data_IF_828286693283
#
_entry.id   IF_828286693283
#
_cell.length_a   1.000
_cell.length_b   1.000
_cell.length_c   1.000
_cell.angle_alpha   90.00
_cell.angle_beta   90.00
_cell.angle_gamma   90.00
#
_symmetry.space_group_name_H-M   'P 1'
#
loop_
_entity.id
_entity.type
_entity.pdbx_description
1 polymer ?
#
# COMPACT_ATOMS: atom_id res chain seq x y z
N UNK A 1 -8.62 -9.55 -27.67
CA UNK A 1 -8.47 -7.87 -28.39
C UNK A 1 -7.96 -7.00 -27.51
N UNK A 2 -8.54 -7.40 -26.31
CA UNK A 2 -8.88 -6.17 -24.71
C UNK A 2 -7.53 -5.62 -24.43
N UNK A 3 -6.44 -6.45 -23.99
CA UNK A 3 -5.32 -6.11 -23.70
C UNK A 3 -4.40 -5.03 -24.42
N UNK A 4 -4.86 -4.81 -25.47
CA UNK A 4 -3.64 -3.76 -26.60
C UNK A 4 -4.57 -2.66 -26.33
N UNK A 5 -5.65 -1.82 -25.57
CA UNK A 5 -6.15 -1.13 -25.75
C UNK A 5 -6.44 -0.61 -24.41
N UNK A 6 -5.95 -1.53 -23.36
CA UNK A 6 -5.08 -0.80 -21.98
C UNK A 6 -3.86 -0.16 -21.99
N UNK A 7 -2.91 -0.84 -22.67
CA UNK A 7 -1.44 -0.42 -22.45
C UNK A 7 -1.64 1.16 -23.31
N UNK A 8 -2.53 1.50 -24.28
CA UNK A 8 -2.43 2.88 -25.01
C UNK A 8 -3.19 3.89 -24.40
N UNK A 9 -4.11 3.61 -23.29
CA UNK A 9 -4.44 4.34 -22.36
C UNK A 9 -3.75 4.93 -21.22
N UNK A 10 -2.95 3.73 -20.79
CA UNK A 10 -1.55 4.59 -19.76
C UNK A 10 -0.77 5.04 -20.40
N UNK A 11 -0.60 4.91 -21.29
CA UNK A 11 0.68 6.11 -22.24
C UNK A 11 -0.03 7.59 -21.96
N UNK A 12 -1.21 7.68 -22.49
CA UNK A 12 -2.21 8.60 -22.46
C UNK A 12 -2.51 9.34 -21.48
N UNK A 13 -2.62 8.43 -20.04
CA UNK A 13 -2.64 9.39 -18.56
C UNK A 13 -1.45 9.50 -18.26
N UNK A 14 -0.36 9.08 -18.26
CA UNK A 14 1.34 9.72 -17.77
C UNK A 14 1.54 11.21 -17.89
N UNK A 15 0.36 11.51 -19.15
CA UNK A 15 0.98 12.89 -19.72
C UNK A 15 -0.07 14.32 -18.50
N UNK A 16 -0.99 13.83 -17.98
CA UNK A 16 -1.91 14.43 -17.13
C UNK A 16 -1.46 15.30 -15.75
N UNK A 17 -0.76 14.72 -15.07
CA UNK A 17 -0.66 15.53 -13.76
C UNK A 17 1.30 15.06 -13.18
N UNK A 18 1.63 16.49 -13.43
CA UNK A 18 3.30 16.76 -13.01
C UNK A 18 3.20 16.56 -11.38
N UNK A 19 3.58 15.48 -10.88
CA UNK A 19 4.06 15.20 -9.58
C UNK A 19 5.63 14.58 -10.26
N UNK A 20 6.91 14.78 -10.02
CA UNK A 20 8.46 13.51 -10.32
C UNK A 20 7.81 11.94 -10.09
N UNK A 21 6.88 11.45 -10.73
CA UNK A 21 6.73 10.44 -10.65
C UNK A 21 7.82 9.28 -10.61
N UNK A 22 8.31 8.73 -9.34
CA UNK A 22 9.29 7.86 -9.49
C UNK A 22 8.92 6.47 -10.41
N UNK A 23 9.83 6.03 -10.88
CA UNK A 23 9.79 4.96 -11.63
C UNK A 23 8.70 3.44 -10.79
N UNK A 24 9.61 3.76 -9.56
CA UNK A 24 8.17 2.55 -8.78
C UNK A 24 7.47 3.15 -8.34
N UNK A 25 6.39 4.47 -8.31
CA UNK A 25 5.28 5.01 -8.17
C UNK A 25 4.50 4.80 -9.82
N UNK A 26 4.95 4.51 -10.58
CA UNK A 26 4.41 4.04 -11.88
C UNK A 26 4.34 3.08 -11.92
N UNK A 27 5.04 1.83 -11.67
CA UNK A 27 4.83 0.58 -11.71
C UNK A 27 3.99 0.21 -10.67
N UNK A 28 3.41 1.13 -9.59
CA UNK A 28 2.94 0.54 -8.74
C UNK A 28 1.23 1.13 -9.09
N UNK A 29 0.88 2.55 -9.56
CA UNK A 29 -0.50 2.73 -10.13
C UNK A 29 -0.83 1.74 -11.36
N UNK A 30 0.39 1.30 -12.44
CA UNK A 30 -0.18 0.77 -13.27
C UNK A 30 -0.82 -0.66 -12.40
N UNK A 31 0.16 -1.31 -11.58
CA UNK A 31 -0.20 -2.80 -11.10
C UNK A 31 -1.95 -2.42 -10.45
N UNK A 32 -1.93 -1.21 -9.57
CA UNK A 32 -2.88 -1.10 -9.43
C UNK A 32 -4.20 -0.67 -10.12
N UNK A 33 -3.72 0.05 -10.96
CA UNK A 33 -5.50 0.50 -11.95
C UNK A 33 -5.41 -1.30 -12.48
N UNK A 34 -4.71 -2.31 -13.06
CA UNK A 34 -5.10 -3.48 -13.16
C UNK A 34 -6.13 -4.48 -12.42
N UNK A 35 -5.49 -4.47 -11.05
CA UNK A 35 -5.91 -4.67 -10.10
C UNK A 35 -7.78 -4.15 -9.62
N UNK A 36 -8.03 -3.28 -10.21
CA UNK A 36 -9.50 -2.23 -9.50
C UNK A 36 -10.16 -3.45 -9.29
N UNK A 37 -10.54 -3.80 -10.65
CA UNK A 37 -11.87 -4.51 -10.36
C UNK A 37 -11.46 -6.36 -10.28
N UNK A 38 -10.37 -6.46 -9.57
CA UNK A 38 -9.84 -8.15 -9.88
C UNK A 38 -9.57 -8.08 -8.45
N UNK A 39 -9.87 -9.54 -7.96
CA UNK A 39 -8.96 -9.69 -6.50
C UNK A 39 -7.70 -10.75 -6.79
N UNK A 40 -7.47 -10.98 -8.00
CA UNK A 40 -5.93 -11.14 -8.11
C UNK A 40 -5.29 -10.87 -9.79
N UNK A 41 -4.40 -10.98 -9.95
CA UNK A 41 -3.84 -10.71 -10.98
C UNK A 41 -2.51 -11.61 -11.44
N UNK A 42 -2.31 -11.99 -12.30
CA UNK A 42 -0.77 -12.82 -12.82
C UNK A 42 0.16 -11.83 -13.45
N UNK A 43 1.13 -11.66 -13.48
CA UNK A 43 2.61 -10.89 -13.47
C UNK A 43 3.26 -11.71 -14.00
N UNK A 44 3.70 -10.79 -15.15
CA UNK A 44 5.44 -11.35 -15.76
C UNK A 44 6.38 -10.69 -15.55
N UNK A 45 7.29 -10.75 -14.72
CA UNK A 45 8.31 -9.60 -14.50
C UNK A 45 8.99 -9.22 -15.52
N UNK A 46 9.43 -10.13 -17.02
CA UNK A 46 9.80 -9.82 -17.39
C UNK A 46 9.58 -8.76 -18.58
N UNK A 47 7.99 -9.24 -18.88
CA UNK A 47 7.26 -8.08 -19.95
C UNK A 47 7.03 -6.60 -19.30
N UNK A 48 6.43 -6.68 -18.05
CA UNK A 48 6.89 -5.38 -17.18
C UNK A 48 8.15 -4.91 -17.13
N UNK A 49 9.49 -5.57 -17.04
CA UNK A 49 10.62 -4.80 -17.04
C UNK A 49 11.05 -4.52 -18.63
N UNK A 50 10.17 -5.37 -19.36
CA UNK A 50 10.36 -4.78 -20.99
C UNK A 50 9.85 -3.64 -21.40
N UNK A 51 8.78 -3.36 -20.89
CA UNK A 51 7.82 -2.16 -20.68
C UNK A 51 8.21 -1.64 -20.42
N UNK A 52 8.37 -1.19 -19.14
CA UNK A 52 9.21 -0.24 -18.44
C UNK A 52 10.07 0.06 -18.60
N UNK A 53 11.00 -0.47 -19.43
CA UNK A 53 12.53 -0.34 -19.84
C UNK A 53 13.07 0.00 -18.65
N UNK A 54 13.67 -1.16 -17.42
CA UNK A 54 13.67 -1.48 -16.15
C UNK A 54 14.43 -3.05 -16.34
N UNK A 55 15.22 -3.29 -14.88
CA UNK A 55 15.99 -4.14 -14.95
C UNK A 55 14.67 -5.31 -14.22
N UNK A 56 14.80 -6.44 -14.26
CA UNK A 56 13.92 -7.37 -13.35
C UNK A 56 14.05 -6.92 -12.20
N UNK A 57 15.24 -6.58 -11.43
CA UNK A 57 14.92 -6.66 -9.76
C UNK A 57 14.24 -5.27 -9.22
N UNK A 58 14.10 -4.15 -10.16
CA UNK A 58 13.17 -3.04 -10.19
C UNK A 58 11.68 -3.58 -9.48
N UNK A 59 11.30 -4.37 -10.64
CA UNK A 59 9.97 -5.17 -10.52
C UNK A 59 9.77 -5.98 -9.45
N UNK A 60 10.82 -6.44 -8.95
CA UNK A 60 10.82 -7.16 -7.45
C UNK A 60 10.96 -6.37 -6.61
N UNK A 61 11.69 -5.18 -6.36
CA UNK A 61 11.62 -4.38 -5.52
C UNK A 61 10.58 -3.45 -5.14
N UNK A 62 9.50 -3.07 -6.06
CA UNK A 62 8.32 -2.54 -6.19
C UNK A 62 7.03 -3.55 -5.41
N UNK A 63 7.24 -4.81 -6.04
CA UNK A 63 6.28 -6.18 -5.17
C UNK A 63 6.70 -6.36 -3.93
N UNK A 64 7.73 -6.04 -3.39
CA UNK A 64 8.29 -6.51 -2.18
C UNK A 64 8.04 -5.41 -1.06
N UNK A 65 8.35 -3.51 -1.30
CA UNK A 65 7.84 -3.15 -0.93
C UNK A 65 6.40 -1.85 -1.03
N UNK A 66 5.74 -2.67 -1.72
CA UNK A 66 4.49 -1.94 -2.43
C UNK A 66 3.44 -3.03 -2.05
N UNK A 67 3.81 -4.50 -2.53
CA UNK A 67 2.48 -4.90 -2.27
C UNK A 67 2.94 -6.05 -1.72
N UNK A 68 3.03 -5.76 -0.66
CA UNK A 68 3.62 -7.07 0.83
C UNK A 68 2.14 -7.34 1.35
N UNK A 69 1.98 -8.16 2.24
CA UNK A 69 1.19 -8.58 3.12
C UNK A 69 0.52 -7.23 4.47
N UNK A 70 1.56 -6.98 4.66
CA UNK A 70 1.04 -5.37 5.29
C UNK A 70 0.42 -4.69 4.52
N UNK A 71 0.21 -4.61 3.26
CA UNK A 71 -0.10 -3.20 2.06
C UNK A 71 -1.52 -4.11 1.68
N UNK A 72 -2.07 -5.25 2.58
CA UNK A 72 -3.00 -6.36 1.76
C UNK A 72 -2.82 -6.63 0.78
N UNK A 73 -1.83 -7.34 0.07
CA UNK A 73 -1.31 -8.25 -1.17
C UNK A 73 -0.37 -9.17 -0.47
N UNK A 74 -1.14 -10.12 -1.32
CA UNK A 74 -0.06 -11.54 -1.14
C UNK A 74 0.41 -11.63 -2.33
N UNK A 75 2.17 -12.30 -2.55
CA UNK A 75 2.55 -12.24 -3.87
C UNK A 75 2.83 -13.86 -3.72
N UNK A 76 2.53 -14.60 -5.13
CA UNK A 76 3.41 -15.97 -5.07
C UNK A 76 3.78 -16.50 -6.22
N UNK A 77 5.32 -15.85 -6.32
CA UNK A 77 5.82 -16.72 -7.07
C UNK A 77 6.43 -17.98 -7.90
N UNK A 78 5.64 -18.35 -8.91
CA UNK A 78 5.82 -20.09 -9.49
C UNK A 78 7.19 -19.84 -10.55
N UNK A 79 7.86 -20.94 -10.22
CA UNK A 79 9.98 -20.92 -10.88
C UNK A 79 8.89 -21.54 -12.07
N UNK A 80 9.39 -21.81 -13.17
CA UNK A 80 9.19 -22.67 -14.21
C UNK A 80 9.38 -21.89 -15.74
N UNK A 81 9.62 -22.48 -17.01
CA UNK A 81 9.40 -22.03 -18.63
C UNK A 81 9.01 -21.02 -18.72
N UNK A 82 8.13 -20.31 -17.89
CA UNK A 82 6.73 -18.98 -18.05
C UNK A 82 6.87 -18.73 -16.65
N UNK A 83 7.57 -18.56 -15.95
CA UNK A 83 7.26 -18.06 -14.43
C UNK A 83 7.05 -16.82 -14.54
N UNK A 84 5.75 -16.54 -14.20
CA UNK A 84 4.74 -15.81 -13.22
C UNK A 84 4.71 -15.26 -11.77
N UNK A 85 4.04 -14.11 -11.53
CA UNK A 85 4.03 -13.63 -9.96
C UNK A 85 2.68 -13.47 -9.98
N UNK A 86 1.54 -14.29 -9.44
CA UNK A 86 0.50 -13.99 -8.59
C UNK A 86 0.17 -12.97 -7.73
N UNK A 87 -0.26 -11.97 -7.94
CA UNK A 87 -0.70 -11.15 -7.07
C UNK A 87 -2.27 -10.96 -6.50
N UNK A 88 -2.39 -11.16 -5.19
CA UNK A 88 -3.39 -11.16 -4.91
C UNK A 88 -4.05 -10.22 -3.70
N UNK A 89 -5.18 -9.80 -3.43
CA UNK A 89 -5.48 -8.48 -2.22
C UNK A 89 -6.23 -9.67 -1.44
N UNK A 90 -5.29 -9.20 -0.26
CA UNK A 90 -5.56 -10.02 0.94
C UNK A 90 -6.63 -9.46 1.93
N UNK A 91 -7.77 -9.78 1.24
CA UNK A 91 -9.31 -9.50 1.97
C UNK A 91 -8.73 -10.09 3.97
N UNK A 92 -7.87 -8.89 4.43
CA UNK A 92 -8.30 -9.33 5.80
C UNK A 92 -10.11 -8.79 6.66
N UNK A 93 -10.10 -9.56 7.42
CA UNK A 93 -11.36 -9.35 8.11
C UNK A 93 -10.69 -8.12 9.70
N UNK A 94 -11.89 -7.25 9.96
CA UNK A 94 -11.40 -6.03 10.15
C UNK A 94 -10.67 -6.36 12.19
N UNK A 95 -10.51 -7.81 12.29
CA UNK A 95 -9.78 -8.02 13.44
C UNK A 95 -8.51 -8.27 12.85
N UNK A 96 -8.07 -9.25 11.63
CA UNK A 96 -6.65 -9.43 11.30
C UNK A 96 -6.07 -8.64 10.79
N UNK A 97 -6.56 -7.27 10.75
CA UNK A 97 -6.10 -5.89 9.98
C UNK A 97 -5.57 -5.71 10.95
N UNK A 98 -6.67 -5.27 12.11
CA UNK A 98 -5.92 -4.55 13.43
C UNK A 98 -5.31 -5.63 14.02
N UNK A 99 -4.90 -6.49 14.14
CA UNK A 99 -3.98 -7.91 14.88
C UNK A 99 -2.43 -7.31 14.01
N UNK A 100 -2.66 -7.37 12.63
CA UNK A 100 -0.89 -6.74 11.76
C UNK A 100 -0.58 -5.46 12.40
N UNK A 101 -1.87 -4.36 12.35
CA UNK A 101 -1.61 -3.15 12.27
C UNK A 101 -0.65 -3.20 14.01
N UNK A 102 -1.00 -3.71 14.76
CA UNK A 102 -0.80 -3.66 16.71
C UNK A 102 0.54 -4.13 16.49
N UNK A 103 1.11 -5.71 15.43
CA UNK A 103 2.08 -5.88 15.88
C UNK A 103 2.91 -5.27 14.80
N UNK A 104 2.61 -4.35 13.91
CA UNK A 104 3.67 -3.49 13.20
C UNK A 104 4.26 -1.95 14.20
N UNK A 105 2.97 -1.57 14.52
CA UNK A 105 3.37 -0.28 15.46
C UNK A 105 3.78 -0.39 16.91
N UNK A 106 3.86 -1.75 17.64
CA UNK A 106 4.22 -2.08 18.64
C UNK A 106 5.84 -1.87 18.98
N UNK A 107 6.61 -1.83 18.16
CA UNK A 107 8.30 -1.83 18.15
C UNK A 107 8.59 -0.60 17.10
N UNK A 108 7.95 -0.59 16.41
CA UNK A 108 8.30 0.39 14.68
C UNK A 108 8.37 1.61 15.07
N UNK A 109 9.14 2.63 14.03
CA UNK A 109 8.84 3.50 13.86
C UNK A 109 7.94 3.79 12.45
N UNK A 110 6.79 4.85 12.31
CA UNK A 110 5.90 5.09 11.28
C UNK A 110 5.96 6.03 10.63
N UNK A 111 6.28 6.61 9.55
CA UNK A 111 6.39 7.11 8.68
C UNK A 111 4.79 8.07 8.55
N UNK A 112 5.01 9.36 8.18
CA UNK A 112 3.64 10.17 7.91
C UNK A 112 2.60 9.75 6.83
N UNK A 113 3.10 9.28 5.51
CA UNK A 113 2.48 8.34 4.59
C UNK A 113 2.10 7.31 4.90
N UNK A 114 2.89 5.94 5.50
CA UNK A 114 2.20 4.99 5.76
C UNK A 114 0.90 4.73 7.05
N UNK A 115 0.99 5.62 7.97
CA UNK A 115 -0.03 6.59 8.92
C UNK A 115 -1.17 6.82 8.00
N UNK A 116 -1.33 7.65 7.15
CA UNK A 116 -2.37 7.47 6.41
C UNK A 116 -2.81 6.58 5.43
N UNK A 117 -1.98 5.70 5.10
CA UNK A 117 -2.36 4.75 4.29
C UNK A 117 -3.18 3.81 5.63
N UNK A 118 -2.45 3.45 6.52
CA UNK A 118 -2.78 2.62 7.59
C UNK A 118 -4.57 3.28 8.03
N UNK A 119 -4.56 4.77 8.37
CA UNK A 119 -5.84 5.30 8.26
C UNK A 119 -7.34 5.28 7.33
N UNK A 120 -6.72 5.23 5.56
CA UNK A 120 -7.44 5.39 4.76
C UNK A 120 -7.93 3.34 4.75
N UNK A 121 -6.90 2.98 4.96
CA UNK A 121 -7.47 1.39 5.03
C UNK A 121 -8.55 1.04 6.41
N UNK A 122 -8.33 1.76 7.80
CA UNK A 122 -9.60 1.65 8.33
C UNK A 122 -10.60 2.14 8.27
N UNK A 123 -10.66 3.36 7.31
CA UNK A 123 -11.90 3.91 6.54
C UNK A 123 -12.48 3.24 6.03
N UNK A 124 -11.99 2.79 4.98
CA UNK A 124 -12.11 1.77 4.00
C UNK A 124 -13.09 0.42 4.62
N UNK A 125 -12.70 0.32 5.63
CA UNK A 125 -13.19 -1.01 6.07
C UNK A 125 -14.18 -1.09 6.78
N UNK A 126 -14.40 0.61 7.16
CA UNK A 126 -16.03 0.78 8.31
C UNK A 126 -15.24 0.36 9.72
N UNK A 127 -14.24 0.43 10.03
CA UNK A 127 -13.70 0.14 11.33
C UNK A 127 -13.61 1.56 12.07
N UNK A 128 -13.06 2.56 11.22
CA UNK A 128 -13.48 3.84 11.37
C UNK A 128 -14.03 5.27 10.39
N UNK A 129 -15.19 5.73 11.05
CA UNK A 129 -14.95 6.88 10.33
C UNK A 129 -14.86 7.55 9.36
N UNK A 130 -14.58 8.05 7.95
CA UNK A 130 -14.04 9.15 7.77
C UNK A 130 -13.47 10.71 8.22
N UNK A 131 -14.94 10.84 9.72
CA UNK A 131 -14.30 11.65 9.78
C UNK A 131 -13.15 11.44 10.96
N UNK A 132 -13.43 10.13 11.99
CA UNK A 132 -12.22 9.92 13.01
C UNK A 132 -10.83 9.82 11.92
N UNK A 133 -10.63 9.21 10.63
CA UNK A 133 -9.66 8.88 10.04
C UNK A 133 -9.14 10.56 9.48
N UNK A 134 -10.17 11.32 8.99
CA UNK A 134 -9.30 12.55 9.11
C UNK A 134 -8.00 13.56 10.59
N UNK A 135 -9.44 13.11 11.61
CA UNK A 135 -9.11 13.91 12.76
C UNK A 135 -7.51 13.44 13.09
N UNK A 136 -7.69 12.04 12.94
CA UNK A 136 -6.55 11.84 13.19
C UNK A 136 -5.30 11.91 12.24
N UNK A 137 -5.58 12.04 11.40
CA UNK A 137 -4.44 12.09 10.51
C UNK A 137 -3.34 13.46 10.26
N UNK A 138 -4.48 14.21 11.30
CA UNK A 138 -3.92 16.28 11.73
C UNK A 138 -3.34 15.60 13.06
N UNK A 139 -3.86 15.14 13.85
CA UNK A 139 -2.83 14.59 15.27
C UNK A 139 -1.62 14.04 15.09
N UNK A 140 -1.59 13.30 14.07
CA UNK A 140 -0.27 12.62 13.55
C UNK A 140 0.90 13.57 13.20
N UNK A 141 0.17 14.59 12.31
CA UNK A 141 1.13 15.34 11.30
C UNK A 141 1.91 16.04 12.03
N UNK A 142 3.14 16.03 11.28
CA UNK A 142 4.38 16.63 11.31
C UNK A 142 4.54 17.81 11.91
N UNK A 143 3.67 18.27 11.80
CA UNK A 143 3.49 20.37 12.55
C UNK A 143 2.71 19.88 14.18
N UNK A 144 1.52 18.99 13.76
CA UNK A 144 1.51 18.58 15.19
C UNK A 144 2.28 18.09 16.41
N UNK A 145 3.01 17.20 15.86
CA UNK A 145 4.04 16.50 17.04
C UNK A 145 5.20 17.13 17.21
N UNK A 146 5.67 18.46 15.92
CA UNK A 146 6.70 19.54 16.32
C UNK A 146 7.67 18.91 17.20
N UNK A 147 8.43 17.74 16.62
CA UNK A 147 9.86 17.21 17.43
C UNK A 147 11.01 16.58 15.89
N UNK A 148 11.99 16.02 16.53
CA UNK A 148 13.21 15.42 15.27
C UNK A 148 12.07 14.30 14.28
N UNK A 149 12.56 14.17 13.29
CA UNK A 149 11.64 13.12 12.55
C UNK A 149 11.83 11.98 12.76
N UNK A 150 12.68 11.56 13.72
CA UNK A 150 12.98 10.19 14.19
C UNK A 150 12.32 9.49 15.11
N UNK A 151 12.19 11.12 16.20
CA UNK A 151 11.55 10.94 17.81
C UNK A 151 10.04 10.99 16.71
N UNK A 152 9.49 11.67 15.79
CA UNK A 152 8.02 12.27 15.10
C UNK A 152 7.66 10.67 14.69
N UNK A 153 8.55 9.93 14.13
CA UNK A 153 8.09 8.44 13.59
C UNK A 153 7.76 7.37 14.68
N UNK A 154 8.68 7.45 15.60
CA UNK A 154 8.16 7.02 16.98
C UNK A 154 6.96 7.28 17.49
N UNK A 155 6.50 8.25 18.20
CA UNK A 155 5.58 9.25 18.68
C UNK A 155 4.56 8.87 18.01
N UNK A 156 4.43 8.77 16.15
CA UNK A 156 3.39 8.42 15.40
C UNK A 156 2.70 7.15 15.72
N UNK A 157 3.55 5.91 15.97
CA UNK A 157 3.71 4.73 15.97
C UNK A 157 2.94 4.31 17.14
N UNK A 158 3.28 5.09 18.09
CA UNK A 158 2.89 4.68 19.49
C UNK A 158 1.40 5.66 19.43
N UNK A 159 1.26 6.66 18.93
CA UNK A 159 -0.27 7.57 18.78
C UNK A 159 -0.92 6.32 18.06
N UNK A 160 -0.92 5.80 17.07
CA UNK A 160 -1.99 4.86 16.24
C UNK A 160 -1.77 3.48 17.33
N UNK A 161 -0.70 2.86 17.85
CA UNK A 161 -0.92 1.75 18.74
C UNK A 161 -2.17 1.86 19.40
N UNK A 162 -2.05 3.10 20.47
CA UNK A 162 -3.22 3.19 21.61
C UNK A 162 -4.55 3.49 20.89
N UNK A 163 -4.64 4.39 19.12
CA UNK A 163 -5.91 3.90 18.67
C UNK A 163 -6.14 2.77 18.37
N UNK A 164 -5.52 1.95 18.15
CA UNK A 164 -5.80 0.56 17.35
C UNK A 164 -6.11 -0.57 18.77
N UNK A 165 -5.87 -0.36 20.04
CA UNK A 165 -6.09 -0.85 20.81
C UNK A 165 -7.51 -0.25 21.80
N UNK A 166 -7.96 0.92 21.28
CA UNK A 166 -8.99 1.37 21.65
C UNK A 166 -9.89 0.96 20.90
N UNK A 167 -10.17 0.85 19.94
CA UNK A 167 -10.52 0.02 18.97
C UNK A 167 -11.22 -0.97 19.21
N UNK A 168 -10.14 -2.05 19.41
CA UNK A 168 -10.04 -3.66 19.71
C UNK A 168 -11.12 -3.59 21.13
N UNK A 169 -10.90 -2.99 22.12
CA UNK A 169 -11.14 -3.26 23.46
C UNK A 169 -12.91 -2.37 23.19
N UNK A 170 -13.30 -1.76 22.11
CA UNK A 170 -14.61 -1.08 22.18
C UNK A 170 -15.48 -2.27 21.38
N UNK A 171 -14.83 -3.33 20.66
CA UNK A 171 -15.73 -4.03 19.65
C UNK A 171 -15.61 -5.61 20.08
N UNK A 172 -15.33 -5.78 21.56
CA UNK A 172 -15.70 -6.58 22.38
C UNK A 172 -16.85 -6.27 23.64
#
# INVERSE_FOLDING_TARGET
>A
MIEGQRKSNFAKNCTRRERVSNLSDMIEQFILEQLEDMDSIDLSRNELASFFQCAPSQINYVLSTRFSEPRGFMTTSQRGGGGYIRLERVRYNGNEYLEYILASTSIGEIDYREALEILGNLSQMGIIGDGESRILSYAISSKALSMPVKMENRQRARILHNVIINILRGNN
#
